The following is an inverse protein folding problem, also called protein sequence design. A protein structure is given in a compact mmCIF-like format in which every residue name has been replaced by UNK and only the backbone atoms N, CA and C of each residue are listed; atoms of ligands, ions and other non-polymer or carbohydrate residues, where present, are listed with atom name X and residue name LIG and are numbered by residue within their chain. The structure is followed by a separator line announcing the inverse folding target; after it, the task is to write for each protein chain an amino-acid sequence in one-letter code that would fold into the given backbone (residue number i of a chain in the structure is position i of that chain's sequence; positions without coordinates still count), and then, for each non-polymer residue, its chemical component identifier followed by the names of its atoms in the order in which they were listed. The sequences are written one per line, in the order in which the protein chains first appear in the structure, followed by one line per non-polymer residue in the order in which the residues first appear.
data_IF_948516542751
#
_entry.id   IF_948516542751
#
_cell.length_a   1.000
_cell.length_b   1.000
_cell.length_c   1.000
_cell.angle_alpha   90.00
_cell.angle_beta   90.00
_cell.angle_gamma   90.00
#
_symmetry.space_group_name_H-M   'P 1'
#
loop_
_entity.id
_entity.type
_entity.pdbx_description
1 polymer ?
#
# COMPACT_ATOMS: atom_id res chain seq x y z
N UNK A 1 -28.02 6.03 -9.18
CA UNK A 1 -27.26 6.62 -8.38
C UNK A 1 -26.86 5.24 -7.57
N UNK A 2 -25.94 4.06 -8.46
CA UNK A 2 -26.22 2.99 -8.31
C UNK A 2 -24.60 2.32 -8.27
N UNK A 3 -23.67 2.93 -7.69
CA UNK A 3 -22.63 2.42 -7.71
C UNK A 3 -22.55 2.37 -6.12
N UNK A 4 -22.66 1.59 -5.88
CA UNK A 4 -22.02 0.80 -4.37
C UNK A 4 -20.75 0.37 -4.30
N UNK A 5 -19.91 0.79 -3.72
CA UNK A 5 -18.63 -0.04 -4.02
C UNK A 5 -18.65 -1.02 -2.74
N UNK A 6 -18.58 -2.47 -3.27
CA UNK A 6 -18.24 -3.07 -2.45
C UNK A 6 -17.31 -3.29 -2.21
N UNK A 7 -16.38 -2.84 -0.81
CA UNK A 7 -15.01 -2.91 -0.63
C UNK A 7 -15.01 -4.62 -0.40
N UNK A 8 -15.43 -5.20 -0.29
CA UNK A 8 -15.44 -7.11 -0.29
C UNK A 8 -14.70 -7.22 -1.33
N UNK A 9 -15.17 -7.24 -2.46
CA UNK A 9 -14.61 -7.05 -3.93
C UNK A 9 -13.49 -7.27 -4.33
N UNK A 10 -12.96 -6.11 -3.65
CA UNK A 10 -11.52 -5.69 -4.40
C UNK A 10 -10.53 -6.21 -3.44
N UNK A 11 -10.07 -6.83 -4.56
CA UNK A 11 -8.80 -7.80 -4.35
C UNK A 11 -7.35 -7.43 -4.63
N UNK A 12 -6.58 -6.77 -5.59
CA UNK A 12 -5.83 -6.08 -6.27
C UNK A 12 -5.66 -4.56 -5.73
N UNK A 13 -4.43 -4.01 -5.05
CA UNK A 13 -3.83 -2.08 -5.20
C UNK A 13 -4.33 -1.49 -5.82
N UNK A 14 -4.85 -1.49 -7.35
CA UNK A 14 -5.49 -1.07 -8.58
C UNK A 14 -6.73 -1.28 -8.04
N UNK A 15 -7.52 -2.16 -7.59
CA UNK A 15 -8.30 -2.05 -7.35
C UNK A 15 -9.17 -1.18 -6.69
N UNK A 16 -8.30 -1.02 -5.29
CA UNK A 16 -8.67 -0.55 -3.91
C UNK A 16 -8.27 1.06 -4.94
N UNK A 17 -7.13 1.29 -5.46
CA UNK A 17 -7.08 2.31 -5.27
C UNK A 17 -7.87 2.96 -6.78
N UNK A 18 -8.84 2.51 -7.41
CA UNK A 18 -9.66 2.95 -8.27
C UNK A 18 -10.57 3.35 -7.73
N UNK A 19 -11.42 2.84 -6.26
CA UNK A 19 -12.67 2.71 -5.61
C UNK A 19 -12.04 3.82 -4.92
N UNK A 20 -10.99 4.16 -4.71
CA UNK A 20 -10.52 5.33 -3.64
C UNK A 20 -10.74 6.36 -4.38
N UNK A 21 -10.47 6.90 -6.12
CA UNK A 21 -11.11 7.90 -6.24
C UNK A 21 -12.25 8.11 -6.14
N UNK A 22 -12.99 6.68 -7.10
CA UNK A 22 -14.67 6.93 -6.71
C UNK A 22 -15.16 7.65 -5.04
N UNK A 23 -14.69 6.38 -4.73
CA UNK A 23 -15.44 7.57 -3.68
C UNK A 23 -15.14 8.83 -2.83
N UNK A 24 -13.71 9.54 -3.65
CA UNK A 24 -13.31 10.74 -3.40
C UNK A 24 -13.81 11.54 -3.85
N UNK A 25 -14.54 11.19 -4.99
CA UNK A 25 -14.89 12.40 -6.22
C UNK A 25 -16.74 12.17 -5.23
N UNK A 26 -17.38 10.84 -5.21
CA UNK A 26 -18.43 10.54 -4.45
C UNK A 26 -18.85 12.14 -2.73
N UNK A 27 -17.58 11.78 -2.15
CA UNK A 27 -17.66 12.25 -0.78
C UNK A 27 -17.27 14.20 -1.24
N UNK A 28 -16.66 14.89 -2.32
CA UNK A 28 -16.55 15.76 -2.90
C UNK A 28 -17.58 16.57 -3.27
N UNK A 29 -18.90 15.28 -3.98
CA UNK A 29 -19.62 15.98 -4.20
C UNK A 29 -21.24 16.36 -3.38
N UNK A 30 -20.96 15.02 -2.71
CA UNK A 30 -22.00 15.35 -1.28
C UNK A 30 -21.82 16.41 -0.32
N UNK A 31 -20.85 16.66 -0.66
CA UNK A 31 -19.99 18.04 0.33
C UNK A 31 -20.29 19.55 -0.51
N UNK A 32 -20.43 19.45 -1.82
CA UNK A 32 -20.28 20.55 -2.72
C UNK A 32 -21.78 20.85 -1.96
N UNK A 33 -23.15 19.53 -2.71
CA UNK A 33 -24.46 19.61 -2.25
C UNK A 33 -24.53 20.37 -1.04
N UNK A 34 -24.35 19.98 0.01
CA UNK A 34 -24.21 20.22 1.18
C UNK A 34 -24.63 22.19 1.57
N UNK A 35 -23.06 22.20 1.08
CA UNK A 35 -22.30 23.73 1.45
C UNK A 35 -23.58 24.54 0.50
N UNK A 36 -24.00 24.10 -0.97
CA UNK A 36 -24.73 25.03 -1.40
C UNK A 36 -26.11 25.11 -2.28
N UNK A 37 -26.51 24.09 -1.60
CA UNK A 37 -27.86 23.07 -2.24
C UNK A 37 -28.61 23.92 -1.30
N UNK A 38 -29.71 24.33 -1.67
CA UNK A 38 -31.12 24.69 -1.02
C UNK A 38 -31.99 23.75 -0.98
N UNK A 39 -31.50 22.51 -0.25
CA UNK A 39 -32.13 21.47 0.62
C UNK A 39 -32.97 21.74 2.00
N UNK A 40 -34.08 20.97 1.94
CA UNK A 40 -34.78 20.97 3.07
C UNK A 40 -33.58 19.94 4.01
N UNK A 41 -34.07 20.19 5.56
CA UNK A 41 -33.52 19.56 6.45
C UNK A 41 -33.37 17.92 6.25
N UNK A 42 -34.73 17.58 6.05
CA UNK A 42 -34.81 15.97 5.68
C UNK A 42 -33.63 15.63 4.70
N UNK A 43 -33.45 16.11 3.45
CA UNK A 43 -32.33 16.21 2.43
C UNK A 43 -31.40 16.35 3.08
N UNK A 44 -30.58 17.05 4.03
CA UNK A 44 -29.59 17.76 4.50
C UNK A 44 -29.22 16.64 5.27
N UNK A 45 -30.29 15.85 6.42
CA UNK A 45 -30.06 14.76 7.31
C UNK A 45 -29.56 13.78 6.63
N UNK A 46 -30.29 13.41 4.99
CA UNK A 46 -29.83 12.18 4.24
C UNK A 46 -28.51 11.87 4.14
N UNK A 47 -28.38 13.31 3.08
CA UNK A 47 -26.57 13.80 2.68
C UNK A 47 -25.43 13.76 3.71
N UNK A 48 -26.13 14.24 4.64
CA UNK A 48 -25.44 13.89 6.11
C UNK A 48 -24.83 12.33 5.93
N UNK A 49 -26.15 11.52 6.46
CA UNK A 49 -26.17 10.41 6.84
C UNK A 49 -24.89 9.24 5.17
N UNK A 50 -25.23 9.46 3.87
CA UNK A 50 -24.59 9.22 2.75
C UNK A 50 -22.89 9.85 3.14
N UNK A 51 -23.04 10.98 3.64
CA UNK A 51 -21.57 11.16 3.59
C UNK A 51 -21.10 10.67 4.62
N UNK A 52 -21.67 10.50 5.83
CA UNK A 52 -21.14 9.11 6.50
C UNK A 52 -20.38 8.16 6.31
N UNK A 53 -21.44 7.23 5.50
CA UNK A 53 -21.36 6.35 5.23
C UNK A 53 -20.27 6.58 3.94
N UNK A 54 -19.87 7.18 3.31
CA UNK A 54 -18.55 7.52 2.26
C UNK A 54 -17.59 7.16 2.99
N UNK A 55 -17.47 8.45 3.96
CA UNK A 55 -16.36 8.60 4.66
C UNK A 55 -16.19 6.99 5.48
N UNK A 56 -16.56 6.12 5.72
CA UNK A 56 -16.51 4.88 6.56
C UNK A 56 -15.78 3.87 5.77
N UNK A 57 -16.80 4.06 3.64
CA UNK A 57 -16.20 3.23 2.89
C UNK A 57 -14.42 3.39 2.72
N UNK A 58 -14.31 4.98 2.60
CA UNK A 58 -13.15 5.27 2.25
C UNK A 58 -12.18 5.10 3.47
N UNK A 59 -12.08 4.99 4.95
CA UNK A 59 -11.33 4.47 5.70
C UNK A 59 -11.43 2.83 5.71
N UNK A 60 -12.39 1.88 5.34
CA UNK A 60 -12.17 0.60 4.81
C UNK A 60 -11.13 0.60 3.50
N UNK A 61 -11.24 1.23 2.45
CA UNK A 61 -10.54 0.95 1.37
C UNK A 61 -8.90 1.07 2.06
N UNK A 62 -8.81 2.22 2.88
CA UNK A 62 -7.54 2.54 3.22
C UNK A 62 -6.88 1.32 3.85
N UNK A 63 -7.39 1.08 4.51
CA UNK A 63 -7.22 -0.01 5.67
C UNK A 63 -6.93 -1.15 4.74
N UNK A 64 -7.74 -1.97 3.99
CA UNK A 64 -6.65 -3.14 2.85
C UNK A 64 -5.91 -2.79 1.93
N UNK A 65 -6.08 -1.25 1.21
CA UNK A 65 -4.85 -0.98 0.62
C UNK A 65 -3.65 -0.98 1.59
N UNK A 66 -3.69 -0.73 2.97
CA UNK A 66 -2.80 -0.34 3.51
C UNK A 66 -1.86 -1.82 3.44
N UNK A 67 -2.67 -2.55 3.78
CA UNK A 67 -2.42 -4.12 4.09
C UNK A 67 -1.68 -4.68 2.98
N UNK A 68 -2.13 -4.58 1.34
CA UNK A 68 -1.59 -5.15 0.29
C UNK A 68 -0.05 -4.80 0.13
N UNK A 69 -0.30 -3.20 0.16
CA UNK A 69 1.07 -2.21 -0.28
C UNK A 69 2.33 -3.17 1.08
N UNK A 70 1.70 -3.72 2.32
CA UNK A 70 2.81 -4.10 3.27
C UNK A 70 2.99 -5.47 2.90
N UNK A 71 2.54 -6.10 2.33
CA UNK A 71 2.38 -7.37 1.59
C UNK A 71 3.32 -7.21 0.52
N UNK A 72 3.04 -6.22 -0.69
CA UNK A 72 3.97 -6.33 -1.92
C UNK A 72 5.16 -5.67 -1.40
N UNK A 73 5.48 -4.89 -0.27
CA UNK A 73 6.51 -4.29 -0.08
C UNK A 73 8.03 -5.80 0.59
N UNK A 74 6.86 -6.66 1.31
CA UNK A 74 7.80 -7.63 1.81
C UNK A 74 7.74 -8.52 0.99
N UNK A 75 6.92 -9.43 0.20
CA UNK A 75 7.67 -10.01 -0.97
C UNK A 75 8.52 -9.78 -1.92
N UNK A 76 8.61 -8.24 -2.40
CA UNK A 76 9.75 -7.86 -3.09
C UNK A 76 10.90 -7.49 -1.89
N UNK A 77 10.82 -7.52 -0.78
CA UNK A 77 12.24 -7.58 0.30
C UNK A 77 12.58 -9.11 0.20
N UNK A 78 11.75 -10.16 0.09
CA UNK A 78 11.87 -11.08 0.04
C UNK A 78 12.88 -11.66 -1.27
N UNK A 79 12.24 -11.33 -2.21
CA UNK A 79 12.64 -11.61 -3.73
C UNK A 79 13.51 -10.32 -3.90
N UNK A 80 14.27 -9.93 -3.77
CA UNK A 80 15.48 -8.67 -3.27
C UNK A 80 16.15 -10.14 -2.57
N UNK A 81 16.21 -10.36 -1.78
CA UNK A 81 17.14 -10.99 -0.77
C UNK A 81 17.55 -12.42 -1.49
N UNK A 82 16.64 -13.59 -1.65
CA UNK A 82 16.55 -14.73 -2.87
C UNK A 82 17.36 -14.44 -4.03
N UNK A 83 17.12 -13.14 -4.88
CA UNK A 83 18.09 -12.64 -5.86
C UNK A 83 19.17 -12.80 -5.51
N UNK A 84 19.79 -12.05 -4.66
CA UNK A 84 21.52 -11.80 -4.20
C UNK A 84 21.84 -13.22 -3.69
N UNK A 85 20.77 -13.87 -2.92
CA UNK A 85 21.90 -15.24 -2.77
C UNK A 85 21.97 -16.10 -4.23
N UNK A 86 20.94 -16.26 -5.11
CA UNK A 86 21.40 -16.69 -6.25
C UNK A 86 22.18 -16.06 -7.01
N UNK A 87 22.64 -14.66 -7.01
CA UNK A 87 23.65 -14.05 -7.45
C UNK A 87 25.22 -14.23 -6.91
N UNK A 88 25.28 -14.28 -5.75
CA UNK A 88 26.29 -14.33 -4.74
C UNK A 88 27.03 -16.11 -4.88
N UNK A 89 25.81 -16.72 -4.87
CA UNK A 89 25.94 -18.60 -5.55
C UNK A 89 26.46 -18.86 -6.64
N UNK A 90 26.61 -17.98 -7.78
CA UNK A 90 26.49 -17.76 -9.41
C UNK A 90 28.49 -17.13 -9.14
N UNK A 91 28.38 -15.99 -8.38
CA UNK A 91 29.58 -15.38 -8.59
C UNK A 91 30.77 -16.04 -7.88
N UNK A 92 30.69 -16.46 -6.81
CA UNK A 92 31.89 -17.74 -6.34
C UNK A 92 31.86 -18.87 -7.25
N UNK A 93 31.31 -19.33 -8.55
CA UNK A 93 31.77 -20.03 -9.54
C UNK A 93 32.88 -19.43 -10.22
N UNK A 94 32.78 -17.83 -10.47
CA UNK A 94 33.64 -17.20 -11.40
C UNK A 94 34.48 -16.47 -10.64
N UNK A 95 34.42 -16.09 -9.50
CA UNK A 95 35.54 -15.53 -8.63
C UNK A 95 36.77 -16.47 -7.99
N UNK A 96 37.86 -16.46 -7.97
CA UNK A 96 38.97 -16.59 -6.74
C UNK A 96 38.81 -16.47 -5.68
N UNK A 97 38.90 -18.31 -5.08
CA UNK A 97 37.88 -18.01 -3.71
C UNK A 97 38.86 -16.94 -2.40
N UNK A 98 39.51 -16.79 -2.75
CA UNK A 98 40.64 -15.89 -1.74
C UNK A 98 40.03 -14.51 -1.67
N UNK A 99 39.62 -14.10 -3.25
CA UNK A 99 38.96 -12.37 -3.42
C UNK A 99 37.56 -12.78 -2.73
N UNK A 100 36.45 -14.13 -3.03
CA UNK A 100 35.57 -14.31 -2.44
C UNK A 100 35.63 -13.86 -0.94
N UNK A 101 36.37 -14.98 -0.07
CA UNK A 101 36.55 -14.60 0.96
C UNK A 101 36.70 -13.42 1.36
N UNK A 102 37.87 -12.74 0.95
CA UNK A 102 37.93 -11.44 1.66
C UNK A 102 36.83 -10.27 1.49
N UNK A 103 36.22 -10.46 0.68
CA UNK A 103 34.62 -9.78 -0.08
C UNK A 103 33.53 -9.85 1.24
N UNK A 104 33.56 -11.42 1.65
CA UNK A 104 32.70 -12.24 2.71
C UNK A 104 33.19 -11.33 4.41
N UNK A 105 34.37 -11.54 4.55
CA UNK A 105 34.89 -11.20 5.79
C UNK A 105 34.30 -9.02 5.99
N UNK A 106 34.55 -8.75 4.77
CA UNK A 106 34.42 -7.29 4.51
C UNK A 106 32.87 -6.84 5.10
N UNK A 107 31.89 -7.61 4.16
CA UNK A 107 30.41 -7.89 4.07
C UNK A 107 30.05 -7.96 5.64
N UNK A 108 30.67 -8.66 6.63
CA UNK A 108 30.63 -9.12 7.74
C UNK A 108 30.68 -8.16 8.74
N UNK A 109 32.02 -7.12 8.56
CA UNK A 109 32.30 -6.31 9.28
C UNK A 109 31.39 -4.95 9.31
N UNK A 110 31.14 -4.59 7.90
CA UNK A 110 30.20 -3.41 7.32
C UNK A 110 28.66 -4.12 8.29
N UNK A 111 28.08 -5.53 8.29
CA UNK A 111 27.09 -5.95 9.08
C UNK A 111 26.83 -5.53 10.39
N UNK A 112 27.91 -6.19 11.06
CA UNK A 112 28.25 -6.13 12.15
C UNK A 112 27.96 -4.28 12.71
N UNK A 113 28.61 -3.35 11.97
CA UNK A 113 28.91 -2.17 11.83
C UNK A 113 27.42 -1.41 11.68
N UNK A 114 26.96 -1.98 10.97
CA UNK A 114 25.41 -0.83 10.58
C UNK A 114 24.63 -1.44 11.53
N UNK A 115 24.48 -2.32 12.59
CA UNK A 115 23.22 -3.04 13.58
C UNK A 115 23.66 -1.88 14.54
N UNK A 116 24.50 -1.45 15.34
CA UNK A 116 25.06 -0.59 15.61
C UNK A 116 23.86 0.47 16.14
N UNK A 117 24.14 1.36 14.43
CA UNK A 117 23.62 2.25 14.37
C UNK A 117 22.28 2.59 14.49
N UNK A 118 21.49 1.21 14.53
CA UNK A 118 20.29 1.55 14.52
C UNK A 118 19.40 1.53 15.18
#
# INVERSE_FOLDING_TARGET
MENRIEVESLVTITDHLKALAEINDSIADIRYQLDYSKGDDCWRRRAGMALHKCKSIRTAIQGRLAVLRQQEKELNAEMHVRTNDFLVKELKKHVPDGVFGACNIQAWAMAAAGVMKR
#
